data_IF_294487140265
#
_entry.id   IF_294487140265
#
_cell.length_a   1.000
_cell.length_b   1.000
_cell.length_c   1.000
_cell.angle_alpha   90.00
_cell.angle_beta   90.00
_cell.angle_gamma   90.00
#
_symmetry.space_group_name_H-M   'P 1'
#
loop_
_entity.id
_entity.type
_entity.pdbx_description
1 polymer ?
#
# COMPACT_ATOMS: atom_id res chain seq x y z
N UNK A 1 -20.70 -2.12 -5.09
CA UNK A 1 -19.46 -2.28 -4.83
C UNK A 1 -18.47 -1.64 -5.82
N UNK A 2 -18.09 -0.71 -6.06
CA UNK A 2 -17.11 -0.17 -6.92
C UNK A 2 -15.40 -0.64 -6.74
N UNK A 3 -15.50 -1.88 -7.60
CA UNK A 3 -13.91 -2.39 -8.55
C UNK A 3 -13.46 -0.93 -9.10
N UNK A 4 -12.67 0.07 -8.52
CA UNK A 4 -12.39 1.26 -9.61
C UNK A 4 -11.18 -0.15 -10.46
N UNK A 5 -11.73 0.49 -11.86
CA UNK A 5 -10.63 0.09 -12.62
C UNK A 5 -9.17 0.55 -12.86
N UNK A 6 -8.56 -0.44 -12.29
CA UNK A 6 -6.67 -0.07 -12.70
C UNK A 6 -6.49 1.09 -13.61
N UNK A 7 -7.10 0.96 -14.94
CA UNK A 7 -7.13 1.84 -15.98
C UNK A 7 -7.58 3.20 -15.63
N UNK A 8 -8.91 3.30 -14.82
CA UNK A 8 -9.43 4.68 -14.60
C UNK A 8 -8.62 5.22 -14.07
N UNK A 9 -8.03 4.55 -12.60
CA UNK A 9 -6.61 4.79 -11.56
C UNK A 9 -5.70 5.67 -12.28
N UNK A 10 -5.30 5.02 -13.34
CA UNK A 10 -3.97 5.04 -13.64
C UNK A 10 -4.26 6.79 -14.55
N UNK A 11 -5.66 6.74 -15.21
CA UNK A 11 -5.76 8.02 -15.89
C UNK A 11 -6.19 9.14 -15.38
N UNK A 12 -6.70 8.66 -14.02
CA UNK A 12 -7.03 10.15 -12.87
C UNK A 12 -6.17 10.50 -12.47
N UNK A 13 -4.70 9.41 -12.45
CA UNK A 13 -3.06 10.39 -11.74
C UNK A 13 -2.54 10.80 -13.10
N UNK A 14 -2.67 10.36 -14.27
CA UNK A 14 -2.04 11.33 -15.57
C UNK A 14 -2.82 12.30 -15.92
N UNK A 15 -4.25 12.78 -15.32
CA UNK A 15 -4.61 13.63 -15.67
C UNK A 15 -4.20 14.69 -14.69
N UNK A 16 -3.90 14.46 -13.09
CA UNK A 16 -3.61 15.23 -12.45
C UNK A 16 -2.33 15.97 -12.47
N UNK A 17 -1.60 14.71 -13.48
CA UNK A 17 -0.32 15.46 -13.15
C UNK A 17 0.15 16.05 -14.16
N UNK A 18 -0.69 16.20 -15.52
CA UNK A 18 -0.56 16.98 -16.20
C UNK A 18 -0.85 18.64 -15.44
N UNK A 19 -2.22 18.48 -15.21
CA UNK A 19 -2.88 19.99 -14.76
C UNK A 19 -1.79 20.22 -13.28
N UNK A 20 -0.86 19.92 -13.15
CA UNK A 20 -0.23 20.29 -11.69
C UNK A 20 1.50 20.75 -12.46
N UNK A 21 1.95 19.89 -13.23
CA UNK A 21 3.29 19.93 -14.01
C UNK A 21 3.08 21.08 -14.58
N UNK A 22 1.47 21.46 -15.53
CA UNK A 22 1.53 22.59 -16.21
C UNK A 22 2.33 22.52 -17.43
N UNK A 23 3.00 24.18 -17.99
CA UNK A 23 3.55 24.14 -18.89
C UNK A 23 5.14 24.12 -18.71
N UNK A 24 5.42 23.90 -17.16
CA UNK A 24 6.80 24.01 -16.52
C UNK A 24 6.89 22.38 -16.98
N UNK A 25 6.30 21.85 -17.43
CA UNK A 25 6.16 20.27 -17.39
C UNK A 25 7.42 19.68 -15.55
N UNK A 26 7.07 20.44 -14.78
CA UNK A 26 8.00 20.09 -13.38
C UNK A 26 6.89 19.57 -12.69
N UNK A 27 7.30 18.76 -11.37
CA UNK A 27 5.86 18.07 -10.43
C UNK A 27 7.11 17.66 -9.22
N UNK A 28 6.12 18.32 -8.29
CA UNK A 28 6.66 17.69 -6.85
C UNK A 28 5.73 16.48 -6.41
N UNK A 29 6.80 15.64 -5.54
CA UNK A 29 5.85 14.28 -5.26
C UNK A 29 5.22 15.04 -4.13
N UNK A 30 5.69 16.02 -2.94
CA UNK A 30 4.12 16.32 -2.17
C UNK A 30 3.36 16.76 -3.00
N UNK A 31 2.82 17.98 -3.74
CA UNK A 31 2.30 18.30 -4.66
C UNK A 31 1.20 17.26 -4.80
N UNK A 32 1.40 17.11 -5.51
CA UNK A 32 1.07 15.43 -6.39
C UNK A 32 -0.04 14.88 -4.85
N UNK A 33 0.64 14.16 -3.89
CA UNK A 33 -0.01 14.16 -2.83
C UNK A 33 -1.00 14.64 -1.92
N UNK A 34 -0.37 15.95 -1.64
CA UNK A 34 -1.67 17.13 -1.34
C UNK A 34 -3.07 17.31 -2.10
N UNK A 35 -3.09 16.75 -3.56
CA UNK A 35 -3.82 17.42 -4.31
C UNK A 35 -5.19 15.71 -4.41
N UNK A 36 -4.54 14.60 -4.17
CA UNK A 36 -4.82 13.44 -4.61
C UNK A 36 -5.42 13.00 -3.00
N UNK A 37 -4.90 13.29 -1.97
CA UNK A 37 -4.90 12.93 -0.49
C UNK A 37 -6.54 12.13 -0.66
N UNK A 38 -7.21 12.83 -1.18
CA UNK A 38 -8.89 12.31 -0.53
C UNK A 38 -9.09 11.30 -1.43
N UNK A 39 -8.17 11.18 -2.75
CA UNK A 39 -8.62 10.16 -3.91
C UNK A 39 -7.90 8.90 -2.89
N UNK A 40 -6.54 8.91 -2.55
CA UNK A 40 -5.83 8.33 -2.10
C UNK A 40 -6.34 7.37 -0.75
N UNK A 41 -7.06 8.64 0.43
CA UNK A 41 -8.10 8.05 1.65
C UNK A 41 -9.05 7.18 1.31
N UNK A 42 -9.80 7.58 0.26
CA UNK A 42 -11.13 6.71 -0.29
C UNK A 42 -11.01 5.32 -1.16
N UNK A 43 -9.58 5.07 -1.88
CA UNK A 43 -9.26 4.19 -2.63
C UNK A 43 -8.53 2.94 -1.69
N UNK A 44 -8.29 3.16 -0.76
CA UNK A 44 -7.71 2.42 0.32
C UNK A 44 -8.47 0.90 0.45
N UNK A 45 -7.83 0.34 0.16
CA UNK A 45 -8.65 -1.01 0.78
C UNK A 45 -7.75 -1.97 2.32
N UNK A 46 -8.37 -2.62 2.97
CA UNK A 46 -7.51 -2.78 4.01
C UNK A 46 -6.43 -3.66 3.61
N UNK A 47 -5.17 -3.36 4.15
CA UNK A 47 -3.83 -4.05 4.00
C UNK A 47 -2.90 -3.56 4.95
N UNK A 48 -1.88 -3.44 3.88
CA UNK A 48 -0.43 -2.81 4.31
C UNK A 48 -0.14 -1.70 3.54
N UNK A 49 -0.48 -0.73 4.67
CA UNK A 49 -0.04 1.01 3.97
C UNK A 49 0.95 0.97 3.56
N UNK A 50 2.69 0.71 3.69
CA UNK A 50 3.74 0.49 3.02
C UNK A 50 3.40 -0.08 1.29
N UNK A 51 2.74 -0.84 1.48
CA UNK A 51 2.56 -1.14 0.01
C UNK A 51 2.13 -0.62 -0.77
N UNK A 52 1.07 0.04 0.09
CA UNK A 52 -0.17 0.83 -0.74
C UNK A 52 0.58 1.94 -1.07
N UNK A 53 1.14 2.55 -0.01
CA UNK A 53 2.30 3.76 -0.54
C UNK A 53 3.24 3.85 -1.66
N UNK A 54 3.77 2.51 -1.53
CA UNK A 54 4.94 2.06 -2.37
C UNK A 54 4.22 1.98 -3.84
N UNK A 55 2.98 1.88 -3.84
CA UNK A 55 1.83 1.27 -5.45
C UNK A 55 1.82 2.59 -5.80
N UNK A 56 0.96 3.61 -5.21
CA UNK A 56 0.94 5.03 -5.50
C UNK A 56 2.66 6.01 -5.63
N UNK A 57 3.44 5.86 -4.90
CA UNK A 57 4.72 6.12 -5.31
C UNK A 57 4.83 5.36 -7.10
N UNK A 58 4.83 4.12 -7.18
CA UNK A 58 5.36 3.61 -8.58
C UNK A 58 4.35 4.26 -9.55
N UNK A 59 3.25 4.60 -9.53
CA UNK A 59 1.91 5.33 -10.63
C UNK A 59 2.61 6.38 -10.98
N UNK A 60 2.98 7.41 -9.86
CA UNK A 60 3.11 8.62 -9.51
C UNK A 60 4.85 8.60 -11.17
N UNK A 61 5.54 7.87 -10.35
CA UNK A 61 7.00 7.84 -10.80
C UNK A 61 6.90 7.03 -12.79
N UNK A 62 5.68 6.16 -13.01
CA UNK A 62 5.34 5.47 -14.36
C UNK A 62 4.90 6.47 -15.26
N UNK A 63 3.91 7.12 -14.53
CA UNK A 63 3.18 8.15 -15.03
C UNK A 63 3.83 9.21 -15.66
N UNK A 64 4.46 10.17 -14.36
CA UNK A 64 5.30 10.97 -15.15
C UNK A 64 6.45 10.49 -16.04
N UNK A 65 7.16 9.57 -16.10
CA UNK A 65 7.94 9.09 -17.28
C UNK A 65 7.17 8.77 -18.04
N UNK A 66 6.18 8.02 -18.71
CA UNK A 66 5.11 7.95 -19.51
C UNK A 66 4.44 9.54 -20.33
N UNK A 67 4.71 10.52 -19.71
CA UNK A 67 3.73 12.12 -20.18
C UNK A 67 5.28 13.20 -19.71
N UNK A 68 6.64 12.89 -19.90
CA UNK A 68 7.57 13.33 -19.69
C UNK A 68 7.95 14.67 -19.11
N UNK A 69 7.02 14.23 -17.83
CA UNK A 69 7.34 15.26 -16.61
C UNK A 69 8.44 15.15 -15.92
N UNK A 70 9.14 16.27 -15.65
CA UNK A 70 10.66 16.08 -14.81
C UNK A 70 10.02 15.86 -13.11
N UNK A 71 10.38 15.27 -12.53
CA UNK A 71 9.97 15.05 -11.02
C UNK A 71 11.20 15.62 -10.67
N UNK A 72 10.58 16.94 -9.70
CA UNK A 72 11.64 17.97 -9.04
C UNK A 72 11.76 17.35 -7.61
N UNK A 73 12.69 17.78 -7.18
CA UNK A 73 12.92 17.69 -5.18
C UNK A 73 12.09 18.62 -4.33
N UNK A 74 11.55 18.29 -3.66
CA UNK A 74 10.56 18.69 -2.97
C UNK A 74 11.04 19.64 -2.03
N UNK A 75 10.11 20.64 -1.92
CA UNK A 75 11.00 22.15 -1.13
C UNK A 75 10.25 21.52 -0.13
N UNK A 76 9.48 21.08 0.36
CA UNK A 76 8.88 20.69 2.13
C UNK A 76 9.63 19.38 2.79
N UNK A 77 10.01 19.96 3.88
CA UNK A 77 10.61 18.74 4.82
C UNK A 77 10.13 18.05 5.96
N UNK A 78 8.48 17.97 5.54
CA UNK A 78 7.58 17.24 6.31
C UNK A 78 7.30 16.18 5.66
N UNK A 79 6.87 15.01 6.45
CA UNK A 79 5.92 13.64 5.49
C UNK A 79 4.47 13.59 5.26
N UNK A 80 4.38 14.79 4.66
CA UNK A 80 2.88 14.70 3.70
C UNK A 80 2.07 13.49 3.73
N UNK A 81 2.56 12.12 3.36
CA UNK A 81 1.96 11.06 3.74
C UNK A 81 1.57 10.74 5.18
N UNK A 82 2.83 10.84 6.15
CA UNK A 82 2.21 10.49 7.58
C UNK A 82 1.05 11.69 7.91
N UNK A 83 1.28 12.88 7.98
CA UNK A 83 0.34 14.15 7.99
C UNK A 83 -0.78 13.82 7.28
N UNK A 84 -1.28 14.10 6.25
CA UNK A 84 -2.40 14.07 5.62
C UNK A 84 -3.32 12.13 5.72
N UNK A 85 -2.18 11.23 4.96
CA UNK A 85 -2.96 10.43 4.64
C UNK A 85 -2.66 8.99 5.38
N UNK A 86 -1.93 8.77 5.99
CA UNK A 86 -1.59 7.67 7.10
C UNK A 86 -2.87 7.99 8.69
N UNK A 87 -3.01 8.82 9.17
CA UNK A 87 -3.78 9.43 10.39
C UNK A 87 -5.05 9.32 9.95
N UNK A 88 -5.68 9.88 8.74
CA UNK A 88 -6.95 9.47 8.04
C UNK A 88 -7.42 7.78 7.69
N UNK A 89 -6.21 6.93 7.61
CA UNK A 89 -6.14 5.65 6.97
C UNK A 89 -6.79 4.56 8.36
N UNK A 90 -6.12 5.44 9.30
CA UNK A 90 -6.41 4.86 10.76
C UNK A 90 -8.02 5.00 11.14
N UNK A 91 -8.67 6.17 10.83
CA UNK A 91 -9.57 6.51 11.05
C UNK A 91 -11.01 5.33 10.24
N UNK A 92 -10.83 5.23 9.38
CA UNK A 92 -12.05 5.07 8.64
C UNK A 92 -12.10 3.50 8.73
N UNK A 93 -10.95 2.63 9.12
CA UNK A 93 -11.06 1.67 9.67
C UNK A 93 -11.45 1.32 11.12
N UNK A 94 -11.96 2.16 11.93
CA UNK A 94 -12.68 2.20 13.24
C UNK A 94 -13.88 2.47 13.05
N UNK A 95 -14.34 3.76 12.05
CA UNK A 95 -15.74 3.79 11.78
C UNK A 95 -17.07 2.61 10.98
N UNK A 96 -16.10 1.47 10.26
CA UNK A 96 -16.83 0.34 9.89
C UNK A 96 -17.48 -0.77 11.15
N UNK A 97 -16.57 -0.23 12.31
CA UNK A 97 -17.01 -1.63 13.26
C UNK A 97 -17.52 -1.23 14.48
N UNK A 98 -18.58 -0.59 13.98
CA UNK A 98 -19.90 -0.48 14.97
C UNK A 98 -21.24 -1.10 14.74
N UNK A 99 -20.97 -2.66 14.62
CA UNK A 99 -22.42 -3.25 14.60
C UNK A 99 -21.52 -4.88 15.25
N UNK A 100 -21.86 -5.10 16.73
CA UNK A 100 -21.95 -6.59 17.14
C UNK A 100 -20.56 -7.44 17.07
N UNK A 101 -21.00 -6.78 18.72
CA UNK A 101 -20.73 -7.86 19.64
C UNK A 101 -19.22 -9.21 19.00
N UNK A 102 -17.99 -9.63 19.35
CA UNK A 102 -17.50 -10.47 19.61
C UNK A 102 -16.37 -10.41 21.13
N UNK A 103 -16.09 -11.24 21.25
CA UNK A 103 -15.91 -11.48 23.30
C UNK A 103 -14.43 -11.79 23.00
N UNK A 104 -13.56 -10.65 23.90
CA UNK A 104 -12.29 -10.84 24.11
C UNK A 104 -12.12 -12.29 24.50
N UNK A 105 -10.58 -12.80 23.79
CA UNK A 105 -9.80 -12.87 23.86
C UNK A 105 -8.57 -13.49 23.02
N UNK A 106 -7.37 -13.51 23.39
CA UNK A 106 -6.08 -13.79 23.07
C UNK A 106 -5.23 -14.27 21.29
N UNK A 107 -3.91 -13.68 21.97
CA UNK A 107 -3.06 -14.10 21.13
C UNK A 107 -2.58 -14.89 20.21
N UNK A 108 -2.02 -14.25 19.07
CA UNK A 108 -1.18 -15.07 18.17
C UNK A 108 -1.01 -16.64 18.07
N UNK A 109 -1.84 -17.53 17.67
CA UNK A 109 -1.38 -18.85 17.21
C UNK A 109 -0.40 -19.04 16.40
N UNK A 110 1.15 -18.99 16.43
CA UNK A 110 1.82 -19.17 15.41
C UNK A 110 2.46 -20.67 15.58
N UNK A 111 2.00 -21.72 16.42
CA UNK A 111 2.08 -23.02 16.72
C UNK A 111 1.27 -23.99 15.52
N UNK A 112 2.54 -23.99 14.58
CA UNK A 112 1.79 -24.94 13.66
C UNK A 112 1.82 -26.37 14.16
N UNK A 113 1.28 -26.99 14.66
CA UNK A 113 1.33 -28.33 15.14
C UNK A 113 1.93 -29.55 14.24
N UNK A 114 3.17 -30.17 14.05
CA UNK A 114 3.61 -31.21 13.37
C UNK A 114 3.23 -31.94 13.08
N UNK A 115 2.66 -32.63 11.99
CA UNK A 115 2.09 -34.00 11.61
C UNK A 115 2.71 -35.29 11.98
N UNK A 116 2.30 -36.34 12.17
CA UNK A 116 3.24 -37.78 12.18
C UNK A 116 4.00 -37.92 10.78
N UNK A 117 3.50 -37.52 9.90
CA UNK A 117 3.61 -37.33 8.89
C UNK A 117 5.16 -36.65 8.74
N UNK A 118 4.67 -35.17 8.60
CA UNK A 118 5.66 -34.57 8.99
C UNK A 118 6.90 -34.76 9.68
N UNK A 119 7.21 -35.53 10.88
CA UNK A 119 8.17 -35.83 11.72
C UNK A 119 8.48 -37.14 11.05
N UNK A 120 7.93 -38.06 10.19
CA UNK A 120 8.72 -39.19 9.41
C UNK A 120 9.23 -38.64 8.50
N UNK A 121 9.30 -37.88 7.63
CA UNK A 121 9.62 -37.01 5.95
C UNK A 121 11.12 -36.55 7.04
N UNK A 122 11.06 -35.77 8.40
CA UNK A 122 11.95 -35.08 8.37
C UNK A 122 13.23 -36.37 8.99
N UNK A 123 12.68 -36.94 9.65
CA UNK A 123 13.39 -38.36 9.61
C UNK A 123 14.13 -38.45 8.61
N UNK A 124 13.30 -39.38 7.73
CA UNK A 124 14.03 -39.98 6.46
C UNK A 124 14.94 -39.03 5.90
N UNK A 125 14.37 -37.49 5.81
CA UNK A 125 15.95 -36.49 5.35
C UNK A 125 16.90 -36.31 6.06
N UNK A 126 16.68 -36.19 7.30
CA UNK A 126 18.21 -36.69 8.21
C UNK A 126 19.16 -37.71 8.09
N UNK A 127 18.20 -39.09 7.72
CA UNK A 127 19.03 -40.23 7.91
C UNK A 127 19.67 -40.21 6.46
N UNK A 128 18.98 -39.86 5.45
CA UNK A 128 19.59 -40.06 4.17
C UNK A 128 20.91 -39.08 4.18
N UNK A 129 20.74 -37.69 4.31
CA UNK A 129 22.17 -36.97 5.01
C UNK A 129 23.14 -37.34 5.70
N UNK A 130 22.96 -38.23 6.69
CA UNK A 130 24.06 -38.76 7.62
C UNK A 130 24.29 -39.66 6.97
N UNK A 131 24.02 -40.59 6.08
CA UNK A 131 24.69 -42.01 5.30
C UNK A 131 25.49 -41.59 4.41
N UNK A 132 26.31 -39.84 4.75
CA UNK A 132 27.58 -39.72 3.53
C UNK A 132 28.87 -39.15 4.29
#
# INVERSE_FOLDING_TARGET
MLKIDLQSLNDEIASQLLDLAGESKQIQWHSFLEEMSQCIINNYKAGSKDKYQQSWRKAFKDNSKRLGIKVVRDTYRGDIWEEMIAGELKASITDTRNSSVDNSTSSLKYQKILTEKDKTLMKHVYDKISEK
#
